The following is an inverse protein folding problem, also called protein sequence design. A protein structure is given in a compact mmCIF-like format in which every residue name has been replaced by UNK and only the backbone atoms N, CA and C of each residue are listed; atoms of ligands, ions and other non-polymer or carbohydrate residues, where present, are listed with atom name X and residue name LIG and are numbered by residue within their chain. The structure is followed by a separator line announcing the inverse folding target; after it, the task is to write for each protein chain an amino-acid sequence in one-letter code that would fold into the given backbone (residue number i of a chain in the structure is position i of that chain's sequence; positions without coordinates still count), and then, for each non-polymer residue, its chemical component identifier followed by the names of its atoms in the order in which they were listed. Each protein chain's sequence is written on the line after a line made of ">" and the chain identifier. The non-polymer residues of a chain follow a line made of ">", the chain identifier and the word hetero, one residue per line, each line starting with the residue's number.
data_IF_343140744340
#
_entry.id   IF_343140744340
#
_cell.length_a   1.000
_cell.length_b   1.000
_cell.length_c   1.000
_cell.angle_alpha   90.00
_cell.angle_beta   90.00
_cell.angle_gamma   90.00
#
_symmetry.space_group_name_H-M   'P 1'
#
loop_
_entity.id
_entity.type
_entity.pdbx_description
1 polymer ?
#
# COMPACT_ATOMS: atom_id res chain seq x y z
N UNK A 1 15.82 -1.65 -17.68
CA UNK A 1 15.64 -2.65 -18.63
C UNK A 1 14.83 -4.42 -17.75
N UNK A 2 14.34 -4.51 -18.25
CA UNK A 2 13.27 -5.85 -17.49
C UNK A 2 14.10 -6.76 -17.21
N UNK A 3 13.92 -8.09 -16.48
CA UNK A 3 14.51 -9.39 -16.15
C UNK A 3 13.98 -10.01 -17.27
N UNK A 4 14.75 -10.92 -17.60
CA UNK A 4 14.55 -11.97 -18.82
C UNK A 4 13.16 -12.69 -18.54
N UNK A 5 12.77 -13.57 -19.22
CA UNK A 5 11.38 -14.73 -19.27
C UNK A 5 11.50 -15.21 -18.33
N UNK A 6 12.31 -15.75 -17.94
CA UNK A 6 12.95 -17.06 -17.46
C UNK A 6 13.23 -17.08 -15.86
N UNK A 7 14.00 -14.91 -15.70
CA UNK A 7 13.82 -14.71 -14.19
C UNK A 7 12.40 -14.37 -13.66
N UNK A 8 11.84 -13.80 -14.50
CA UNK A 8 10.15 -13.29 -14.03
C UNK A 8 9.60 -14.90 -13.88
N UNK A 9 9.84 -15.81 -14.77
CA UNK A 9 8.82 -17.38 -14.35
C UNK A 9 9.42 -17.71 -13.18
N UNK A 10 10.72 -17.55 -12.50
CA UNK A 10 11.12 -18.44 -11.59
C UNK A 10 10.55 -16.99 -10.26
N UNK A 11 10.30 -15.81 -10.44
CA UNK A 11 10.05 -15.00 -9.30
C UNK A 11 8.66 -15.41 -8.79
N UNK A 12 7.50 -15.64 -10.04
CA UNK A 12 5.93 -16.17 -10.11
C UNK A 12 6.32 -17.49 -9.44
N UNK A 13 6.91 -18.26 -9.60
CA UNK A 13 6.88 -19.33 -8.58
C UNK A 13 7.28 -19.62 -7.53
N UNK A 14 8.76 -18.57 -7.19
CA UNK A 14 8.53 -18.40 -5.54
C UNK A 14 7.57 -17.99 -4.96
N UNK A 15 7.11 -16.62 -5.34
CA UNK A 15 5.83 -15.96 -5.04
C UNK A 15 4.34 -17.05 -4.66
N UNK A 16 4.45 -18.31 -5.71
CA UNK A 16 3.64 -18.89 -5.54
C UNK A 16 3.30 -20.25 -4.75
N UNK A 17 5.08 -20.83 -4.72
CA UNK A 17 5.16 -21.39 -3.37
C UNK A 17 5.55 -20.78 -1.54
N UNK A 18 5.46 -19.35 -1.89
CA UNK A 18 5.19 -18.66 -0.88
C UNK A 18 4.12 -18.65 -0.08
N UNK A 19 2.81 -18.50 -0.85
CA UNK A 19 1.52 -18.66 -0.40
C UNK A 19 1.04 -19.80 -0.29
N UNK A 20 1.51 -20.88 -1.02
CA UNK A 20 1.15 -22.35 -0.78
C UNK A 20 1.64 -22.55 0.90
N UNK A 21 3.11 -22.04 0.91
CA UNK A 21 3.55 -22.56 2.57
C UNK A 21 3.04 -21.94 3.17
N UNK A 22 2.49 -20.52 3.07
CA UNK A 22 1.58 -19.47 4.26
C UNK A 22 -0.33 -20.14 4.13
N UNK A 23 -0.44 -20.72 3.60
CA UNK A 23 -1.73 -21.90 3.25
C UNK A 23 -2.79 -20.78 2.77
N UNK A 24 -2.00 -19.47 2.26
CA UNK A 24 -3.04 -18.76 1.36
C UNK A 24 -3.64 -19.38 0.00
N UNK A 25 -4.98 -18.94 -0.10
CA UNK A 25 -5.41 -20.03 -1.41
C UNK A 25 -5.60 -18.62 -2.25
N UNK A 26 -5.47 -19.19 -3.62
CA UNK A 26 -5.22 -18.96 -4.70
C UNK A 26 -5.93 -17.88 -5.53
N UNK A 27 -6.84 -17.55 -4.68
CA UNK A 27 -8.25 -16.65 -5.14
C UNK A 27 -7.59 -14.78 -4.60
N UNK A 28 -6.92 -15.24 -3.55
CA UNK A 28 -6.12 -14.14 -2.54
C UNK A 28 -4.38 -13.92 -3.33
N UNK A 29 -3.93 -14.62 -4.46
CA UNK A 29 -2.82 -13.82 -4.95
C UNK A 29 -2.84 -12.65 -5.27
N UNK A 30 -3.33 -11.66 -5.69
CA UNK A 30 -3.31 -10.29 -5.91
C UNK A 30 -3.72 -9.95 -4.37
N UNK A 31 -3.77 -9.99 -3.31
CA UNK A 31 -4.59 -9.20 -2.13
C UNK A 31 -3.51 -9.18 -1.01
N UNK A 32 -3.17 -7.50 -1.77
CA UNK A 32 -1.58 -7.01 -0.86
C UNK A 32 -1.93 -6.72 0.83
N UNK A 33 -3.05 -6.01 0.51
CA UNK A 33 -3.41 -5.43 2.15
C UNK A 33 -2.15 -4.39 2.75
N UNK A 34 -1.62 -4.04 3.68
CA UNK A 34 -0.44 -3.37 3.89
C UNK A 34 0.71 -3.40 2.98
N UNK A 35 0.80 -4.25 2.52
CA UNK A 35 2.15 -5.05 1.66
C UNK A 35 1.85 -4.00 -0.07
N UNK A 36 1.06 -3.64 0.29
CA UNK A 36 0.85 -2.27 -1.17
C UNK A 36 1.80 -1.51 -1.16
N UNK A 37 1.81 -0.74 0.28
CA UNK A 37 3.01 0.61 0.01
C UNK A 37 4.34 0.13 0.27
N UNK A 38 4.79 -1.33 0.45
CA UNK A 38 6.21 -1.81 -0.03
C UNK A 38 5.95 -1.90 -1.70
N UNK A 39 5.23 -2.54 -1.74
CA UNK A 39 5.18 -2.84 -3.70
C UNK A 39 5.23 -1.82 -4.29
N UNK A 40 4.76 -0.22 -4.07
CA UNK A 40 4.31 0.55 -4.67
C UNK A 40 5.57 1.60 -4.41
N UNK A 41 6.64 1.33 -3.07
CA UNK A 41 8.22 1.88 -2.71
C UNK A 41 9.13 1.09 -3.41
N UNK A 42 8.51 0.10 -4.00
CA UNK A 42 9.71 -1.00 -4.62
C UNK A 42 9.31 0.09 -6.16
N UNK A 43 8.02 0.22 -6.65
CA UNK A 43 8.19 0.46 -8.08
C UNK A 43 8.73 1.55 -8.62
N UNK A 44 8.75 2.62 -7.03
CA UNK A 44 8.93 4.12 -7.52
C UNK A 44 10.46 4.10 -7.59
N UNK A 45 11.26 3.57 -6.23
CA UNK A 45 12.74 2.91 -6.41
C UNK A 45 12.60 2.57 -7.97
N UNK A 46 12.42 1.69 -8.66
CA UNK A 46 12.83 1.26 -10.17
C UNK A 46 12.50 2.91 -10.77
N UNK A 47 11.70 3.52 -10.57
CA UNK A 47 11.34 4.85 -11.08
C UNK A 47 11.87 5.91 -10.84
N UNK A 48 12.99 6.25 -10.20
CA UNK A 48 13.25 6.92 -9.45
C UNK A 48 13.07 8.08 -8.84
N UNK A 49 11.17 7.72 -8.66
CA UNK A 49 10.38 8.20 -7.75
C UNK A 49 10.55 8.58 -6.28
N UNK A 50 10.02 9.60 -5.62
CA UNK A 50 9.72 9.24 -4.34
C UNK A 50 8.83 7.89 -4.04
N UNK A 51 9.08 7.45 -2.90
CA UNK A 51 7.82 6.42 -2.18
C UNK A 51 6.89 7.18 -1.57
N UNK A 52 5.77 6.26 -1.22
CA UNK A 52 4.55 6.64 -0.35
C UNK A 52 4.60 7.40 0.86
N UNK A 53 4.24 8.15 0.64
CA UNK A 53 4.47 9.22 1.75
C UNK A 53 3.75 8.72 3.23
N UNK A 54 4.62 8.80 4.50
CA UNK A 54 4.52 8.21 5.34
C UNK A 54 2.95 8.50 5.95
N UNK A 55 2.46 10.02 5.94
CA UNK A 55 0.88 10.21 6.43
C UNK A 55 0.00 9.36 5.66
N UNK A 56 -0.06 9.37 4.16
CA UNK A 56 -0.60 8.38 3.67
C UNK A 56 -1.08 7.38 4.30
N UNK A 57 0.23 6.75 4.67
CA UNK A 57 0.37 5.25 4.98
C UNK A 57 -0.47 4.94 6.34
N UNK A 58 -0.47 5.92 7.18
CA UNK A 58 -1.10 5.98 8.62
C UNK A 58 -2.56 6.21 7.96
N UNK A 59 -2.87 6.78 7.76
CA UNK A 59 -4.62 7.20 7.30
C UNK A 59 -5.04 6.49 6.76
N UNK A 60 -4.27 5.26 5.48
CA UNK A 60 -5.08 4.11 5.16
C UNK A 60 -5.14 3.15 6.27
N UNK A 61 -4.55 3.16 7.27
CA UNK A 61 -4.08 2.55 8.41
C UNK A 61 -5.42 2.48 9.56
N UNK A 62 -5.55 3.90 9.82
CA UNK A 62 -6.64 4.41 10.85
C UNK A 62 -7.88 4.62 10.24
N UNK A 63 -8.00 4.76 8.99
CA UNK A 63 -9.43 4.47 8.27
C UNK A 63 -9.72 3.11 8.16
N UNK A 64 -8.92 2.47 8.27
CA UNK A 64 -8.92 0.82 8.06
C UNK A 64 -9.79 0.01 9.37
N UNK A 65 -8.60 0.71 10.45
CA UNK A 65 -9.23 0.03 11.34
C UNK A 65 -10.90 1.11 12.25
N UNK A 66 -11.33 2.11 11.67
CA UNK A 66 -12.47 2.83 11.85
C UNK A 66 -13.32 2.22 11.53
N UNK A 67 -13.48 2.09 10.10
CA UNK A 67 -14.07 1.10 9.01
C UNK A 67 -14.89 -0.04 9.73
N UNK A 68 -14.21 -0.56 10.51
CA UNK A 68 -14.66 -1.80 11.10
C UNK A 68 -15.07 -1.39 12.84
N UNK A 69 -14.71 -0.68 13.13
CA UNK A 69 -14.60 -0.39 14.76
C UNK A 69 -16.72 0.61 14.40
N UNK A 70 -16.65 1.13 13.31
CA UNK A 70 -17.88 2.31 13.22
C UNK A 70 -18.10 1.81 11.60
N UNK A 71 -18.61 1.14 11.10
CA UNK A 71 -18.57 1.00 9.80
C UNK A 71 -19.92 2.35 9.41
N UNK A 72 -20.90 2.36 10.22
CA UNK A 72 -21.45 3.61 10.10
C UNK A 72 -21.50 4.96 9.50
N UNK A 73 -20.29 5.15 10.70
CA UNK A 73 -19.85 6.98 11.10
C UNK A 73 -18.40 7.12 10.57
N UNK A 74 -17.83 6.35 9.96
CA UNK A 74 -16.10 6.25 9.92
C UNK A 74 -15.90 7.09 9.07
N UNK A 75 -16.95 7.40 7.77
CA UNK A 75 -16.89 8.40 6.74
C UNK A 75 -17.32 9.95 7.31
N UNK A 76 -18.19 10.28 8.43
CA UNK A 76 -18.14 11.27 8.83
C UNK A 76 -17.32 12.04 9.95
N UNK A 77 -17.24 11.03 11.13
CA UNK A 77 -16.08 11.12 12.34
C UNK A 77 -15.04 10.67 12.26
N UNK A 78 -13.76 11.18 12.46
CA UNK A 78 -12.50 11.29 12.66
C UNK A 78 -11.80 12.36 13.36
N UNK A 79 -10.63 11.57 13.75
CA UNK A 79 -10.14 12.17 14.65
C UNK A 79 -8.66 12.12 14.61
N UNK A 80 -7.96 11.98 13.59
CA UNK A 80 -6.70 12.22 12.69
C UNK A 80 -6.51 13.32 11.79
N UNK A 81 -7.01 14.42 12.69
CA UNK A 81 -6.80 15.80 11.80
C UNK A 81 -5.42 16.07 11.64
N UNK A 82 -4.33 15.95 12.87
CA UNK A 82 -3.09 15.66 12.53
C UNK A 82 -2.64 15.27 11.00
N UNK A 83 -2.88 14.20 10.35
CA UNK A 83 -2.93 13.91 9.11
C UNK A 83 -2.79 14.56 7.63
N UNK A 84 -4.38 14.77 7.67
CA UNK A 84 -4.69 16.13 7.20
C UNK A 84 -3.96 16.83 6.84
N UNK A 85 -3.49 18.04 7.83
CA UNK A 85 -2.67 19.32 8.25
C UNK A 85 -1.17 18.65 7.69
N UNK A 86 -0.70 17.01 7.61
CA UNK A 86 0.75 17.03 7.00
C UNK A 86 0.28 16.85 5.55
N UNK A 87 -0.71 16.02 5.02
CA UNK A 87 -1.21 15.96 3.44
C UNK A 87 -1.59 17.21 3.12
N UNK A 88 -1.82 18.00 3.87
CA UNK A 88 -2.07 18.97 3.02
C UNK A 88 -0.89 20.67 3.20
N UNK A 89 0.37 19.78 4.04
CA UNK A 89 1.63 20.71 3.88
C UNK A 89 2.27 20.32 2.65
N UNK A 90 2.19 19.05 2.59
CA UNK A 90 3.04 17.49 1.40
C UNK A 90 2.41 18.79 0.12
N UNK A 91 0.90 18.90 -0.04
CA UNK A 91 0.73 19.36 -1.01
C UNK A 91 0.79 20.44 -1.29
N UNK A 92 0.88 21.62 -0.36
CA UNK A 92 1.27 22.86 -0.56
C UNK A 92 2.83 23.77 -1.61
N UNK A 93 3.46 22.00 -1.80
CA UNK A 93 4.68 22.02 -2.42
C UNK A 93 4.47 22.02 -3.94
N UNK A 94 3.30 21.80 -4.25
CA UNK A 94 2.95 21.17 -5.53
C UNK A 94 1.94 22.61 -6.19
N UNK A 95 1.16 23.44 -4.87
CA UNK A 95 0.07 24.15 -5.68
C UNK A 95 0.75 25.78 -5.69
N UNK A 96 0.80 26.22 -7.19
CA UNK A 96 1.01 27.44 -7.16
C UNK A 96 -0.08 28.30 -7.58
#
# INVERSE_FOLDING_TARGET
>A
MLPSKEDMMEDIKSLYATLEAQGIQKRYTHRMGIAQFEYNDWLATQCGCPGTEEWRKEMYLTTGVRKRAKPETYRDEWEDHHLISQASQDFSLYTH
#
